data_IF_481220355099
#
_entry.id   IF_481220355099
#
_cell.length_a   1.000
_cell.length_b   1.000
_cell.length_c   1.000
_cell.angle_alpha   90.00
_cell.angle_beta   90.00
_cell.angle_gamma   90.00
#
_symmetry.space_group_name_H-M   'P 1'
#
loop_
_entity.id
_entity.type
_entity.pdbx_description
1 polymer ?
#
# COMPACT_ATOMS: atom_id res chain seq x y z
N UNK A 1 -7.52 -5.97 -23.29
CA UNK A 1 -8.07 -6.29 -22.04
C UNK A 1 -7.58 -5.42 -20.86
N UNK A 2 -8.07 -5.72 -19.64
CA UNK A 2 -7.89 -4.12 -18.54
C UNK A 2 -7.15 -5.26 -17.26
N UNK A 3 -6.72 -5.07 -16.85
CA UNK A 3 -6.00 -5.00 -15.37
C UNK A 3 -6.28 -3.58 -14.27
N UNK A 4 -6.03 -4.22 -13.08
CA UNK A 4 -6.66 -3.48 -11.78
C UNK A 4 -5.16 -4.18 -11.07
N UNK A 5 -4.50 -2.49 -10.87
CA UNK A 5 -3.68 -2.89 -9.86
C UNK A 5 -3.33 -2.26 -8.53
N UNK A 6 -2.78 -2.58 -7.26
CA UNK A 6 -2.87 -2.30 -6.24
C UNK A 6 -1.52 -2.28 -5.36
N UNK A 7 -1.45 -1.01 -4.45
CA UNK A 7 -0.53 -0.93 -3.70
C UNK A 7 -0.97 -1.17 -1.94
N UNK A 8 -0.28 -1.50 -1.17
CA UNK A 8 -0.65 -1.50 0.28
C UNK A 8 0.80 -0.53 1.52
N UNK A 9 0.10 0.01 1.90
CA UNK A 9 0.84 0.81 3.30
C UNK A 9 0.57 0.92 4.65
N UNK A 10 1.51 0.15 5.10
CA UNK A 10 0.97 -0.16 6.60
C UNK A 10 2.01 1.02 7.74
N UNK A 11 1.85 2.12 6.89
CA UNK A 11 2.42 3.26 7.86
C UNK A 11 1.02 3.76 8.34
N UNK A 12 1.37 4.07 9.64
CA UNK A 12 0.68 4.05 10.82
C UNK A 12 0.42 5.92 11.04
N UNK A 13 1.17 7.01 10.85
CA UNK A 13 2.16 8.12 10.45
C UNK A 13 2.56 8.53 9.32
N UNK A 14 2.51 9.99 9.03
CA UNK A 14 2.91 10.45 7.68
C UNK A 14 4.12 11.72 8.58
N UNK A 15 4.84 11.23 9.35
CA UNK A 15 6.20 11.69 10.05
C UNK A 15 7.33 12.04 8.57
N UNK A 16 7.49 12.89 8.00
CA UNK A 16 8.83 13.42 7.00
C UNK A 16 8.65 12.51 5.79
N UNK A 17 9.69 11.30 5.83
CA UNK A 17 10.00 10.23 4.93
C UNK A 17 9.16 9.38 4.81
N UNK A 18 7.94 9.12 5.40
CA UNK A 18 6.75 7.84 5.52
C UNK A 18 5.58 8.90 4.22
N UNK A 19 5.76 10.47 4.55
CA UNK A 19 4.87 10.77 3.65
C UNK A 19 5.37 10.97 1.92
N UNK A 20 7.21 10.87 1.75
CA UNK A 20 7.22 11.11 0.27
C UNK A 20 7.50 9.33 -0.18
N UNK A 21 7.73 8.69 0.69
CA UNK A 21 7.51 7.13 -0.01
C UNK A 21 6.06 6.92 -0.49
N UNK A 22 5.09 7.28 0.55
CA UNK A 22 3.49 7.23 0.52
C UNK A 22 3.25 7.63 -1.12
N UNK A 23 3.42 8.93 -0.99
CA UNK A 23 3.22 9.79 -2.37
C UNK A 23 4.19 9.10 -3.67
N UNK A 24 5.23 8.68 -3.48
CA UNK A 24 6.04 8.29 -4.51
C UNK A 24 5.04 6.93 -5.23
N UNK A 25 4.75 6.11 -4.18
CA UNK A 25 3.41 4.83 -4.41
C UNK A 25 2.24 5.20 -5.12
N UNK A 26 1.42 6.64 -4.64
CA UNK A 26 0.32 7.51 -4.90
C UNK A 26 0.66 7.75 -6.91
N UNK A 27 1.90 8.26 -7.26
CA UNK A 27 2.39 8.73 -8.05
C UNK A 27 2.63 7.20 -9.00
N UNK A 28 3.01 5.99 -9.02
CA UNK A 28 3.48 5.11 -9.09
C UNK A 28 2.06 4.65 -9.77
N UNK A 29 0.66 4.33 -9.15
CA UNK A 29 -0.50 4.28 -9.58
C UNK A 29 -0.93 4.99 -10.68
N UNK A 30 -0.95 6.74 -9.86
CA UNK A 30 -1.47 7.45 -10.81
C UNK A 30 -0.86 7.39 -12.29
N UNK A 31 0.19 7.28 -12.70
CA UNK A 31 0.97 7.42 -13.66
C UNK A 31 0.89 6.04 -14.70
N UNK A 32 0.28 4.92 -13.86
CA UNK A 32 0.55 4.02 -14.31
C UNK A 32 -1.01 3.40 -14.86
N UNK A 33 -1.68 4.06 -14.08
CA UNK A 33 -3.29 4.07 -14.78
C UNK A 33 -3.36 5.38 -15.66
N UNK A 34 -3.01 6.47 -15.95
CA UNK A 34 -2.98 7.54 -17.11
C UNK A 34 -1.99 6.91 -18.24
N UNK A 35 -0.98 6.66 -18.44
CA UNK A 35 -0.47 6.03 -19.33
C UNK A 35 0.07 4.83 -19.84
N UNK A 36 -0.31 3.63 -18.78
CA UNK A 36 -0.62 2.23 -19.43
C UNK A 36 -2.06 2.07 -19.67
N UNK A 37 -2.38 1.89 -21.20
CA UNK A 37 -3.69 1.38 -22.05
C UNK A 37 -4.35 -0.12 -21.33
N UNK A 38 -3.37 -0.64 -20.73
CA UNK A 38 -4.03 -1.66 -20.33
C UNK A 38 -4.70 -1.63 -18.89
N UNK A 39 -4.60 -0.98 -17.97
CA UNK A 39 -5.03 -0.25 -16.83
C UNK A 39 -5.96 0.04 -16.62
N UNK A 40 -6.81 -0.14 -15.65
CA UNK A 40 -8.30 0.15 -15.96
C UNK A 40 -8.06 1.12 -14.43
N UNK A 41 -7.31 0.80 -13.37
CA UNK A 41 -7.62 1.50 -11.88
C UNK A 41 -6.85 0.93 -11.12
N UNK A 42 -6.67 1.63 -10.07
CA UNK A 42 -4.99 1.55 -9.30
C UNK A 42 -6.22 1.70 -8.03
N UNK A 43 -5.44 1.01 -6.47
CA UNK A 43 -6.10 0.78 -5.51
C UNK A 43 -4.75 0.99 -4.52
N UNK A 44 -5.29 2.13 -3.23
CA UNK A 44 -3.94 2.50 -2.62
C UNK A 44 -4.53 2.04 -1.17
N UNK A 45 -4.50 0.70 -0.42
CA UNK A 45 -5.22 0.53 0.48
C UNK A 45 -3.97 1.37 1.90
N UNK A 46 -4.28 2.12 2.94
CA UNK A 46 -3.99 2.49 4.35
C UNK A 46 -4.50 2.21 5.45
N UNK A 47 -3.59 2.69 6.61
CA UNK A 47 -4.09 2.44 7.89
C UNK A 47 -5.22 3.06 8.48
N UNK A 48 -5.48 4.28 7.98
CA UNK A 48 -6.12 5.01 8.58
C UNK A 48 -6.95 6.01 8.04
N UNK A 49 -7.87 6.51 8.69
CA UNK A 49 -9.02 7.71 7.89
C UNK A 49 -7.99 8.93 7.60
N UNK A 50 -7.12 9.49 8.21
CA UNK A 50 -6.36 10.39 8.42
C UNK A 50 -5.33 10.41 7.24
N UNK A 51 -4.86 9.15 7.26
CA UNK A 51 -3.70 8.86 5.92
C UNK A 51 -4.50 8.84 4.74
N UNK A 52 -5.75 8.15 4.48
CA UNK A 52 -6.90 8.13 3.59
C UNK A 52 -6.99 9.93 3.05
N UNK A 53 -7.63 10.68 3.49
CA UNK A 53 -7.90 12.05 3.61
C UNK A 53 -6.74 12.31 2.94
N UNK A 54 -5.73 12.49 3.26
CA UNK A 54 -4.48 13.39 2.99
C UNK A 54 -4.23 12.53 1.58
N UNK A 55 -3.99 11.85 1.76
CA UNK A 55 -3.26 10.70 0.11
C UNK A 55 -4.58 11.54 -1.01
N UNK A 56 -5.90 11.52 -0.21
CA UNK A 56 -7.02 11.67 -1.39
C UNK A 56 -6.69 12.84 -1.99
N UNK A 57 -6.03 14.48 -1.36
CA UNK A 57 -5.62 15.35 -1.60
C UNK A 57 -4.69 15.79 -2.77
N UNK A 58 -4.02 14.25 -2.92
CA UNK A 58 -2.95 13.91 -4.06
C UNK A 58 -4.18 13.51 -5.67
N UNK A 59 -5.06 13.41 -5.53
CA UNK A 59 -6.32 12.91 -6.27
C UNK A 59 -6.29 14.27 -7.33
N UNK A 60 -6.78 15.24 -6.17
CA UNK A 60 -6.98 16.65 -7.08
C UNK A 60 -5.21 16.97 -7.83
N UNK A 61 -4.55 17.43 -6.52
CA UNK A 61 -3.45 17.87 -7.22
C UNK A 61 -2.44 17.05 -8.48
N UNK A 62 -3.10 16.02 -8.70
CA UNK A 62 -2.49 15.10 -10.21
C UNK A 62 -3.38 14.74 -10.78
N UNK A 63 -5.16 15.25 -10.89
CA UNK A 63 -5.78 15.63 -11.74
C UNK A 63 -6.37 14.23 -12.34
N UNK A 64 -6.89 13.32 -11.53
CA UNK A 64 -6.75 12.04 -11.12
C UNK A 64 -8.45 11.48 -11.26
N UNK A 65 -9.19 11.36 -11.96
CA UNK A 65 -10.90 11.33 -12.39
C UNK A 65 -11.30 9.66 -11.90
N UNK A 66 -11.02 9.43 -10.71
CA UNK A 66 -11.64 8.70 -10.13
C UNK A 66 -10.57 6.77 -10.39
N UNK A 67 -9.70 7.22 -11.13
CA UNK A 67 -8.65 5.80 -11.72
C UNK A 67 -8.03 5.41 -10.34
N UNK A 68 -7.56 6.31 -9.70
CA UNK A 68 -7.50 6.06 -7.90
C UNK A 68 -7.94 5.91 -6.96
N UNK A 69 -8.15 5.02 -6.58
CA UNK A 69 -9.01 4.99 -4.88
C UNK A 69 -8.34 4.69 -3.92
N UNK A 70 -7.96 5.47 -2.95
CA UNK A 70 -7.64 5.45 -1.68
C UNK A 70 -8.77 4.39 -0.49
N UNK A 71 -7.96 3.46 -0.19
CA UNK A 71 -8.85 2.65 1.08
C UNK A 71 -8.10 2.62 2.06
N UNK A 72 -9.20 2.61 3.05
CA UNK A 72 -8.81 2.32 4.37
C UNK A 72 -8.96 0.85 4.95
N UNK A 73 -7.72 0.25 5.11
CA UNK A 73 -8.12 -1.50 5.33
C UNK A 73 -8.99 -1.30 6.89
N UNK A 74 -10.17 -2.51 6.90
CA UNK A 74 -11.17 -2.74 7.97
C UNK A 74 -9.61 -3.38 9.18
N UNK A 75 -9.51 -2.80 10.08
CA UNK A 75 -8.20 -3.61 11.48
C UNK A 75 -9.21 -3.64 12.68
N UNK A 76 -9.41 -4.84 12.51
CA UNK A 76 -9.94 -4.98 14.38
C UNK A 76 -8.76 -3.95 15.24
N UNK A 77 -9.57 -4.15 16.45
CA UNK A 77 -8.10 -3.25 17.60
C UNK A 77 -7.46 -4.02 17.89
N UNK A 78 -7.05 -5.35 17.84
CA UNK A 78 -6.11 -6.58 18.47
C UNK A 78 -4.91 -6.48 17.19
N UNK A 79 -5.56 -5.84 15.79
CA UNK A 79 -4.61 -6.29 14.29
C UNK A 79 -3.69 -4.57 14.60
N UNK A 80 -5.10 -3.05 14.96
CA UNK A 80 -4.28 -2.28 15.29
C UNK A 80 -2.65 -2.00 16.35
N UNK A 81 -3.34 -2.79 17.03
CA UNK A 81 -2.23 -3.17 18.67
C UNK A 81 -1.30 -3.83 17.79
N UNK A 82 -1.67 -4.91 17.32
CA UNK A 82 -0.52 -5.68 17.04
C UNK A 82 0.90 -5.11 15.54
N UNK A 83 0.00 -4.09 14.84
CA UNK A 83 0.62 -2.99 14.08
C UNK A 83 1.47 -2.04 14.92
N UNK A 84 1.08 -1.41 16.12
CA UNK A 84 1.91 -0.39 16.65
C UNK A 84 2.90 -1.26 17.59
N UNK A 85 2.89 -1.92 18.33
CA UNK A 85 4.16 -3.39 18.63
C UNK A 85 5.13 -3.29 17.77
N UNK A 86 4.32 -3.75 16.37
CA UNK A 86 5.71 -3.80 15.52
C UNK A 86 6.23 -2.99 15.40
N UNK A 87 5.62 -1.88 15.26
CA UNK A 87 6.58 -0.28 15.04
C UNK A 87 6.78 0.13 15.47
N UNK A 88 6.83 -0.31 16.90
CA UNK A 88 7.36 0.19 18.23
C UNK A 88 8.89 -0.73 18.35
N UNK A 89 9.03 -2.09 18.40
CA UNK A 89 9.71 -2.87 17.98
C UNK A 89 10.89 -2.60 16.73
N UNK A 90 10.56 -2.33 15.86
CA UNK A 90 11.17 -1.76 14.66
C UNK A 90 11.80 -0.51 14.95
N UNK A 91 11.14 0.67 15.55
CA UNK A 91 12.04 1.81 15.89
C UNK A 91 13.39 1.33 17.33
N UNK A 92 12.58 0.39 18.12
CA UNK A 92 13.63 0.34 18.81
C UNK A 92 14.96 -0.47 18.53
N UNK A 93 14.90 -1.38 17.35
CA UNK A 93 15.66 -2.32 16.42
C UNK A 93 16.64 -1.34 15.54
N UNK A 94 15.76 -0.09 15.25
CA UNK A 94 17.05 1.06 14.46
C UNK A 94 17.49 1.59 15.29
N UNK A 95 17.33 2.29 16.61
CA UNK A 95 18.30 2.93 17.50
C UNK A 95 19.35 1.69 17.97
N UNK A 96 19.44 0.60 18.10
CA UNK A 96 20.03 -0.13 18.70
C UNK A 96 20.94 -0.33 17.59
N UNK A 97 20.51 -0.67 16.01
CA UNK A 97 21.42 -1.05 15.09
C UNK A 97 22.52 0.29 14.52
N UNK A 98 21.87 1.34 14.68
CA UNK A 98 22.69 2.66 14.95
C UNK A 98 23.89 2.70 15.78
N UNK A 99 23.54 2.23 16.95
CA UNK A 99 24.27 2.32 18.18
C UNK A 99 25.26 1.20 18.01
N UNK A 100 25.64 0.39 16.34
CA UNK A 100 26.42 -0.39 15.99
C UNK A 100 26.61 -1.65 16.94
N UNK A 101 25.39 -2.36 17.45
CA UNK A 101 24.86 -3.22 18.21
C UNK A 101 24.30 -3.85 17.32
N UNK A 102 24.55 -5.36 17.15
CA UNK A 102 23.69 -6.36 16.06
C UNK A 102 22.76 -6.69 17.01
N UNK A 103 21.29 -6.17 15.84
CA UNK A 103 20.03 -6.10 17.00
C UNK A 103 19.69 -7.80 16.48
N UNK A 104 20.26 -8.57 17.57
CA UNK A 104 19.35 -9.91 17.52
C UNK A 104 18.21 -9.65 17.74
N UNK A 105 17.04 -9.37 16.59
CA UNK A 105 15.97 -9.59 16.44
C UNK A 105 15.53 -9.34 15.18
N UNK A 106 15.34 -10.46 14.48
CA UNK A 106 14.41 -10.80 13.27
C UNK A 106 12.88 -9.85 13.04
N UNK A 107 13.78 -8.77 12.05
CA UNK A 107 12.67 -7.87 12.09
C UNK A 107 11.23 -8.88 11.99
N UNK A 108 10.02 -8.11 12.56
CA UNK A 108 8.89 -8.28 12.39
C UNK A 108 7.75 -8.02 11.20
N UNK A 109 8.72 -7.01 10.64
CA UNK A 109 8.69 -6.20 9.48
C UNK A 109 7.99 -6.41 8.37
N UNK A 110 7.27 -7.42 8.56
CA UNK A 110 6.07 -8.08 7.92
C UNK A 110 4.80 -8.30 8.07
N UNK A 111 4.35 -8.33 9.11
CA UNK A 111 3.02 -8.51 9.72
C UNK A 111 2.27 -7.51 9.27
N UNK A 112 2.49 -6.30 9.30
CA UNK A 112 1.66 -4.94 8.74
C UNK A 112 1.46 -5.03 7.38
N UNK A 113 2.80 -5.19 6.38
CA UNK A 113 2.68 -5.25 5.03
C UNK A 113 1.54 -6.85 4.99
N UNK A 114 1.89 -7.54 4.98
CA UNK A 114 0.79 -9.14 4.82
C UNK A 114 -0.43 -8.78 5.11
N UNK A 115 -1.05 -8.24 6.12
CA UNK A 115 -2.12 -7.90 6.74
C UNK A 115 -2.84 -6.76 5.76
N UNK A 116 -2.03 -5.68 5.37
CA UNK A 116 -2.77 -4.67 4.19
C UNK A 116 -2.84 -5.22 2.87
N UNK A 117 -1.84 -5.67 2.64
CA UNK A 117 -1.46 -6.81 1.37
C UNK A 117 -3.26 -7.75 1.03
N UNK A 118 -3.22 -8.19 2.14
CA UNK A 118 -4.30 -9.71 2.09
C UNK A 118 -5.63 -8.37 2.37
N UNK A 119 -5.85 -7.52 3.05
CA UNK A 119 -6.58 -6.92 2.97
C UNK A 119 -7.11 -6.17 1.52
N UNK A 120 -6.38 -5.70 0.98
CA UNK A 120 -6.32 -4.84 0.08
C UNK A 120 -6.63 -6.45 -1.18
N UNK A 121 -6.09 -7.11 -1.62
CA UNK A 121 -6.82 -8.67 -2.58
C UNK A 121 -8.32 -8.91 -2.10
N UNK A 122 -8.55 -9.45 -0.96
CA UNK A 122 -10.11 -9.47 -0.38
C UNK A 122 -10.87 -8.07 -0.92
N UNK A 123 -10.28 -6.98 -0.80
CA UNK A 123 -11.15 -6.01 -0.78
C UNK A 123 -11.61 -6.07 -2.78
N UNK A 124 -10.61 -6.14 -2.77
CA UNK A 124 -10.31 -5.97 -4.88
C UNK A 124 -11.44 -7.43 -5.89
N UNK A 125 -11.29 -8.30 -4.92
CA UNK A 125 -12.03 -9.70 -5.32
C UNK A 125 -13.44 -9.86 -5.35
N UNK A 126 -13.47 -8.70 -3.70
CA UNK A 126 -14.84 -8.54 -3.34
C UNK A 126 -15.87 -7.75 -4.44
N UNK A 127 -15.07 -6.75 -4.84
CA UNK A 127 -16.22 -5.80 -5.58
C UNK A 127 -15.42 -5.69 -6.77
N UNK A 128 -14.39 -6.57 -7.65
CA UNK A 128 -14.34 -6.10 -9.33
C UNK A 128 -14.05 -8.13 -9.30
N UNK A 129 -14.50 -8.29 -10.47
CA UNK A 129 -14.51 -9.12 -11.74
C UNK A 129 -13.07 -9.54 -12.01
N UNK A 130 -12.63 -10.13 -11.41
CA UNK A 130 -10.75 -10.54 -11.24
C UNK A 130 -10.05 -11.40 -11.13
N UNK A 131 -9.78 -11.86 -12.31
CA UNK A 131 -8.85 -13.06 -12.19
C UNK A 131 -7.42 -12.94 -12.66
N UNK A 132 -6.28 -13.75 -11.47
CA UNK A 132 -4.73 -13.69 -11.47
C UNK A 132 -4.02 -13.01 -12.80
N UNK A 133 -3.34 -12.44 -12.64
CA UNK A 133 -2.72 -12.06 -14.15
C UNK A 133 -1.41 -12.99 -14.36
N UNK A 134 -0.85 -13.64 -14.90
CA UNK A 134 0.04 -14.34 -15.23
C UNK A 134 1.27 -13.54 -16.03
N UNK A 135 1.21 -12.51 -16.86
CA UNK A 135 1.90 -12.09 -17.47
C UNK A 135 3.16 -10.80 -16.61
N UNK A 136 4.17 -10.18 -17.08
CA UNK A 136 4.91 -9.04 -16.75
C UNK A 136 4.03 -8.22 -16.13
N UNK A 137 3.99 -7.29 -14.87
CA UNK A 137 3.45 -6.42 -13.91
C UNK A 137 3.56 -5.22 -15.31
N UNK A 138 2.84 -4.15 -15.42
CA UNK A 138 2.85 -2.74 -16.09
C UNK A 138 4.13 -1.97 -15.16
N UNK A 139 4.46 -1.54 -15.99
CA UNK A 139 6.28 -0.87 -15.77
C UNK A 139 7.21 -1.93 -14.83
N UNK A 140 6.97 -2.94 -15.17
CA UNK A 140 7.68 -4.01 -14.16
C UNK A 140 7.73 -3.41 -12.70
N UNK A 141 6.79 -2.76 -12.31
CA UNK A 141 6.70 -2.26 -10.76
C UNK A 141 6.01 -3.56 -9.94
N UNK A 142 6.75 -3.76 -9.14
CA UNK A 142 6.29 -4.89 -8.09
C UNK A 142 4.98 -4.27 -7.28
N UNK A 143 3.96 -4.54 -7.81
CA UNK A 143 2.41 -4.59 -7.50
C UNK A 143 2.04 -5.50 -5.97
N UNK A 144 1.52 -4.81 -4.96
CA UNK A 144 1.29 -6.17 -3.97
C UNK A 144 -0.20 -6.97 -4.66
N UNK A 145 -0.90 -6.31 -5.31
CA UNK A 145 -1.57 -6.35 -6.02
C UNK A 145 -1.80 -6.34 -7.80
N UNK A 146 -2.18 -7.65 -8.37
CA UNK A 146 -2.02 -7.31 -10.53
C UNK A 146 -3.30 -8.31 -10.47
N UNK A 147 -4.49 -7.97 -11.18
CA UNK A 147 -5.84 -8.88 -11.41
C UNK A 147 -5.78 -8.36 -12.70
N UNK A 148 -6.63 -9.44 -13.48
CA UNK A 148 -7.25 -8.90 -15.00
C UNK A 148 -8.42 -9.27 -14.78
N UNK A 149 -9.17 -7.64 -15.04
CA UNK A 149 -10.49 -7.80 -15.37
C UNK A 149 -11.72 -9.10 -16.19
N UNK A 150 -12.29 -9.63 -16.15
CA UNK A 150 -12.72 -10.44 -16.65
C UNK A 150 -13.96 -9.92 -17.26
#
# INVERSE_FOLDING_TARGET
>A
MKLIIGMAKSNLSLKDCQSRKLELDFLRLAYTVQRVEVVKKGYLMVTTEKIKKRTEKWKEKYQLDGEVEVLVAKLDEEMLQSLEAEKEMNVKGMLVGTAGKKSEGQSVAKLGKRLLEKALQQYIEENEQTVAWEGEPPLSIQWDYCGKVT
#
